data_IF_517208888338
#
_entry.id   IF_517208888338
#
_cell.length_a   1.000
_cell.length_b   1.000
_cell.length_c   1.000
_cell.angle_alpha   90.00
_cell.angle_beta   90.00
_cell.angle_gamma   90.00
#
_symmetry.space_group_name_H-M   'P 1'
#
loop_
_entity.id
_entity.type
_entity.pdbx_description
1 polymer ?
#
# COMPACT_ATOMS: atom_id res chain seq x y z
N UNK A 1 -1.73 2.10 -17.34
CA UNK A 1 -1.10 2.90 -15.81
C UNK A 1 -1.98 1.76 -14.72
N UNK A 2 -1.64 0.98 -13.58
CA UNK A 2 -1.91 0.18 -12.98
C UNK A 2 -3.13 0.73 -12.21
N UNK A 3 -3.45 1.95 -11.56
CA UNK A 3 -4.81 2.96 -10.76
C UNK A 3 -5.68 3.32 -12.05
N UNK A 4 -5.36 2.78 -13.14
CA UNK A 4 -6.42 3.25 -14.10
C UNK A 4 -7.68 3.17 -13.57
N UNK A 5 -8.95 3.81 -13.57
CA UNK A 5 -10.29 3.51 -12.90
C UNK A 5 -10.11 3.68 -11.41
N UNK A 6 -9.44 4.13 -10.64
CA UNK A 6 -9.38 3.98 -9.44
C UNK A 6 -9.79 5.60 -8.92
N UNK A 7 -10.81 5.94 -8.12
CA UNK A 7 -10.81 6.99 -7.81
C UNK A 7 -9.95 8.10 -7.23
N UNK A 8 -9.66 9.35 -6.93
CA UNK A 8 -8.64 10.08 -6.51
C UNK A 8 -8.14 9.69 -5.21
N UNK A 9 -9.65 9.25 -4.09
CA UNK A 9 -9.34 8.71 -2.73
C UNK A 9 -10.10 7.65 -2.59
N UNK A 10 -9.69 6.78 -2.36
CA UNK A 10 -9.50 5.56 -1.65
C UNK A 10 -9.22 4.92 -0.77
N UNK A 11 -10.09 3.37 0.12
CA UNK A 11 -9.78 2.60 0.87
C UNK A 11 -9.03 1.70 0.66
N UNK A 12 -8.21 0.97 1.47
CA UNK A 12 -7.60 -0.25 1.45
C UNK A 12 -6.72 -0.44 2.72
N UNK A 13 -7.11 -1.53 3.47
CA UNK A 13 -6.98 -2.12 4.39
C UNK A 13 -5.06 -2.33 4.69
N UNK A 14 -4.61 -2.36 5.79
CA UNK A 14 -3.27 -2.30 6.50
C UNK A 14 -2.73 -3.29 7.46
N UNK A 15 -2.41 -4.03 7.70
CA UNK A 15 -2.26 -4.88 9.07
C UNK A 15 -0.35 -5.43 9.27
N UNK A 16 -0.13 -4.00 10.02
CA UNK A 16 1.70 -4.27 9.50
C UNK A 16 2.19 -3.95 11.16
N UNK A 17 3.07 -4.04 11.34
CA UNK A 17 4.37 -3.72 12.42
C UNK A 17 5.66 -2.43 11.65
N UNK A 18 5.85 -3.49 10.69
CA UNK A 18 6.66 -2.65 9.83
C UNK A 18 6.47 -1.43 8.88
N UNK A 19 7.24 -0.42 8.80
CA UNK A 19 7.11 0.69 8.03
C UNK A 19 8.05 1.00 6.73
N UNK A 20 7.66 1.68 5.61
CA UNK A 20 8.54 2.18 4.98
C UNK A 20 8.13 3.56 4.44
N UNK A 21 8.97 3.91 5.02
CA UNK A 21 9.11 5.46 4.75
C UNK A 21 9.03 6.14 3.32
N UNK A 22 8.43 6.98 2.68
CA UNK A 22 8.38 8.13 1.19
C UNK A 22 9.32 8.66 1.31
N UNK A 23 10.35 9.09 2.20
CA UNK A 23 11.38 9.79 2.20
C UNK A 23 12.37 8.85 1.65
N UNK A 24 12.38 7.68 1.75
CA UNK A 24 13.49 6.84 1.63
C UNK A 24 13.32 5.88 0.06
N UNK A 25 11.82 5.58 0.07
CA UNK A 25 11.67 5.71 -1.84
C UNK A 25 12.00 6.73 -2.82
N UNK A 26 11.68 8.15 -2.14
CA UNK A 26 11.98 9.04 -3.17
C UNK A 26 13.40 9.52 -3.25
N UNK A 27 14.38 8.45 -2.58
CA UNK A 27 15.60 8.47 -2.95
C UNK A 27 15.99 7.57 -4.05
N UNK A 28 15.40 6.62 -4.37
CA UNK A 28 15.38 5.95 -5.58
C UNK A 28 14.52 6.02 -6.97
N UNK A 29 15.77 6.19 -7.84
CA UNK A 29 15.04 7.32 -8.82
C UNK A 29 14.68 6.61 -9.60
N UNK A 30 14.46 5.02 -9.88
CA UNK A 30 13.90 4.05 -10.53
C UNK A 30 12.44 3.71 -9.52
N UNK A 31 11.80 4.08 -8.55
CA UNK A 31 10.84 3.88 -7.99
C UNK A 31 10.03 4.98 -7.86
N UNK A 32 8.42 4.75 -8.42
CA UNK A 32 7.39 6.03 -8.21
C UNK A 32 6.33 5.84 -6.94
N UNK A 33 6.15 6.39 -6.15
CA UNK A 33 4.62 6.28 -4.97
C UNK A 33 3.68 6.68 -5.94
N UNK A 34 2.89 5.66 -6.56
CA UNK A 34 1.41 6.13 -7.29
C UNK A 34 0.52 6.07 -6.28
N UNK A 35 0.46 6.00 -5.05
CA UNK A 35 -0.38 6.01 -4.01
C UNK A 35 -0.07 5.90 -2.51
N UNK A 36 -0.59 6.77 -1.62
CA UNK A 36 0.25 7.65 -0.32
C UNK A 36 -1.31 7.63 0.45
N UNK A 37 -0.99 7.10 1.58
CA UNK A 37 -1.81 7.63 2.98
C UNK A 37 -1.13 8.36 3.88
N UNK A 38 -2.32 9.64 4.08
CA UNK A 38 -1.34 10.18 5.46
C UNK A 38 -0.89 9.25 6.94
N UNK A 39 -1.44 8.55 6.72
CA UNK A 39 -2.01 7.76 8.39
C UNK A 39 -0.94 6.26 8.35
N UNK A 40 -1.16 6.32 6.67
CA UNK A 40 -0.58 4.39 6.83
C UNK A 40 0.47 4.61 5.95
N UNK A 41 0.67 5.67 5.29
CA UNK A 41 1.96 5.50 4.42
C UNK A 41 2.16 5.32 2.94
N UNK A 42 3.21 5.25 2.54
CA UNK A 42 3.25 4.82 1.05
C UNK A 42 2.34 3.21 0.98
N UNK A 43 1.29 3.20 -0.30
CA UNK A 43 0.90 2.10 -0.59
C UNK A 43 0.96 1.30 -1.94
N UNK A 44 0.68 1.92 -2.93
CA UNK A 44 1.08 1.26 -4.38
C UNK A 44 2.75 2.46 -4.60
N UNK A 45 3.79 1.16 -4.78
CA UNK A 45 5.03 1.83 -5.18
C UNK A 45 4.96 0.77 -6.37
N UNK A 46 5.57 1.97 -7.63
CA UNK A 46 6.13 1.37 -9.19
C UNK A 46 7.22 1.34 -9.05
N UNK A 47 7.67 0.59 -10.08
CA UNK A 47 9.23 0.62 -10.63
C UNK A 47 8.54 1.52 -11.86
N UNK A 48 9.63 2.58 -12.71
CA UNK A 48 9.25 3.13 -13.86
C UNK A 48 9.24 2.44 -15.02
N UNK A 49 9.77 1.45 -15.46
CA UNK A 49 9.44 0.61 -16.12
C UNK A 49 8.77 -0.72 -16.33
N UNK A 50 7.92 -0.19 -15.42
CA UNK A 50 6.39 -1.44 -14.99
C UNK A 50 7.05 -2.25 -14.99
N UNK A 51 7.98 -3.52 -14.53
CA UNK A 51 8.41 -4.38 -14.29
C UNK A 51 8.02 -4.89 -12.97
N UNK A 52 7.62 -3.78 -11.85
CA UNK A 52 7.46 -4.56 -10.27
C UNK A 52 6.79 -3.83 -9.84
N UNK A 53 5.91 -4.12 -8.97
CA UNK A 53 4.91 -3.29 -8.40
C UNK A 53 4.86 -3.95 -6.84
N UNK A 54 4.93 -2.55 -6.05
CA UNK A 54 4.60 -3.30 -4.58
C UNK A 54 3.50 -2.70 -3.69
N UNK A 55 2.59 -3.60 -2.98
CA UNK A 55 1.47 -3.29 -2.42
C UNK A 55 1.63 -3.37 -0.62
N UNK A 56 1.86 -2.23 -0.12
CA UNK A 56 2.00 -2.66 1.13
C UNK A 56 0.51 -2.43 2.53
N UNK A 57 -0.06 -2.59 2.02
CA UNK A 57 -1.24 -2.98 2.20
C UNK A 57 -1.93 -4.73 1.95
N UNK A 58 -3.19 -4.80 2.50
CA UNK A 58 -4.11 -5.54 1.77
C UNK A 58 -5.05 -6.09 1.27
N UNK A 59 -5.05 -5.22 0.17
CA UNK A 59 -6.52 -5.18 -0.65
C UNK A 59 -6.70 -6.51 -1.24
N UNK A 60 -6.13 -7.69 -0.90
CA UNK A 60 -6.49 -8.78 -1.31
C UNK A 60 -7.60 -9.47 0.35
N UNK A 61 -7.21 -8.79 0.95
CA UNK A 61 -8.63 -9.27 2.16
C UNK A 61 -9.98 -9.81 2.37
N UNK A 62 -10.21 -10.31 2.31
CA UNK A 62 -12.10 -10.52 2.84
C UNK A 62 -12.31 -9.74 3.38
N UNK A 63 -13.87 -9.52 3.63
CA UNK A 63 -14.25 -8.43 4.69
C UNK A 63 -13.95 -9.02 6.19
N UNK A 64 -13.86 -10.15 6.67
CA UNK A 64 -13.45 -10.65 7.99
C UNK A 64 -11.96 -10.72 8.61
N UNK A 65 -11.10 -10.31 7.12
CA UNK A 65 -9.64 -10.92 7.77
C UNK A 65 -9.27 -9.91 9.10
N UNK A 66 -9.50 -8.65 9.15
CA UNK A 66 -8.87 -7.73 10.29
C UNK A 66 -9.57 -7.86 11.48
N UNK A 67 -10.64 -8.35 11.46
CA UNK A 67 -12.02 -8.91 12.99
C UNK A 67 -11.03 -10.40 13.10
N UNK A 68 -11.07 -11.09 12.23
CA UNK A 68 -10.04 -12.29 12.58
C UNK A 68 -8.88 -12.67 13.50
N UNK A 69 -8.02 -11.17 12.59
CA UNK A 69 -6.48 -11.09 13.16
C UNK A 69 -6.50 -10.62 14.77
N UNK A 70 -7.64 -9.94 15.05
CA UNK A 70 -8.27 -8.82 16.05
C UNK A 70 -8.45 -9.90 16.93
N UNK A 71 -9.77 -11.13 16.67
CA UNK A 71 -10.11 -11.91 17.57
C UNK A 71 -9.28 -12.71 18.12
N UNK A 72 -8.15 -13.25 17.38
CA UNK A 72 -6.79 -14.68 17.34
C UNK A 72 -6.20 -13.91 18.46
N UNK A 73 -5.66 -12.31 18.12
CA UNK A 73 -5.23 -11.54 19.24
C UNK A 73 -5.40 -10.78 20.79
N UNK A 74 -6.39 -11.05 20.68
CA UNK A 74 -7.38 -10.81 21.95
C UNK A 74 -7.16 -12.11 23.05
#
# INVERSE_FOLDING_TARGET
PIVRGFDDVFNAPHSRYAEVRGTDIQTVSELEIVADSERAGPYIIARKDGRQLFVTGHSEYEPRCLLDEYERDL
#
